data_IF_067542057989
#
_entry.id   IF_067542057989
#
_cell.length_a   1.000
_cell.length_b   1.000
_cell.length_c   1.000
_cell.angle_alpha   90.00
_cell.angle_beta   90.00
_cell.angle_gamma   90.00
#
_symmetry.space_group_name_H-M   'P 1'
#
loop_
_entity.id
_entity.type
_entity.pdbx_description
1 polymer ?
#
# COMPACT_ATOMS: atom_id res chain seq x y z
N UNK A 1 22.43 19.36 -4.78
CA UNK A 1 21.09 18.37 -4.59
C UNK A 1 20.91 17.61 -5.22
N UNK A 2 20.23 16.15 -5.04
CA UNK A 2 19.53 15.43 -6.43
C UNK A 2 18.07 15.33 -6.03
N UNK A 3 17.54 15.79 -6.70
CA UNK A 3 16.07 15.70 -7.22
C UNK A 3 15.35 14.72 -7.92
N UNK A 4 14.37 14.58 -7.83
CA UNK A 4 13.75 13.35 -8.77
C UNK A 4 12.12 13.85 -8.58
N UNK A 5 11.20 13.36 -9.62
CA UNK A 5 10.13 13.70 -10.14
C UNK A 5 8.93 12.78 -10.02
N UNK A 6 8.52 12.45 -8.50
CA UNK A 6 7.40 11.80 -8.32
C UNK A 6 6.21 11.75 -9.14
N UNK A 7 6.19 12.67 -9.91
CA UNK A 7 4.66 13.38 -10.84
C UNK A 7 4.16 14.73 -10.39
N UNK A 8 4.56 15.21 -9.61
CA UNK A 8 4.00 16.39 -8.94
C UNK A 8 5.63 17.57 -9.56
N UNK A 9 6.34 17.52 -9.96
CA UNK A 9 7.65 18.35 -9.87
C UNK A 9 8.95 17.82 -9.57
N UNK A 10 9.97 18.14 -9.57
CA UNK A 10 11.05 17.52 -8.57
C UNK A 10 11.04 18.20 -7.53
N UNK A 11 11.39 17.11 -6.40
CA UNK A 11 11.88 17.22 -5.02
C UNK A 11 13.45 16.74 -4.50
N UNK A 12 13.76 17.46 -3.39
CA UNK A 12 14.83 16.72 -2.78
C UNK A 12 14.94 15.10 -2.38
N UNK A 13 15.27 14.11 -3.29
CA UNK A 13 15.33 13.02 -3.19
C UNK A 13 16.64 12.06 -3.19
N UNK A 14 16.46 10.79 -2.82
CA UNK A 14 17.64 9.70 -3.00
C UNK A 14 17.82 8.77 -3.51
N UNK A 15 18.44 7.81 -3.99
CA UNK A 15 18.18 6.72 -4.02
C UNK A 15 18.27 5.64 -2.65
N UNK A 16 17.46 4.60 -2.16
CA UNK A 16 17.82 3.58 -1.33
C UNK A 16 18.87 2.80 -1.14
N UNK A 17 19.56 2.58 -0.19
CA UNK A 17 20.80 1.62 -0.25
C UNK A 17 20.08 0.25 -0.72
N UNK A 18 19.27 -0.07 -0.19
CA UNK A 18 18.91 -1.68 -0.21
C UNK A 18 17.67 -1.43 -1.69
N UNK A 19 18.17 -1.52 -2.76
CA UNK A 19 17.39 -2.10 -4.01
C UNK A 19 17.85 -0.42 -4.78
N UNK A 20 17.92 0.47 -4.74
CA UNK A 20 17.94 1.53 -5.93
C UNK A 20 16.93 2.43 -5.81
N UNK A 21 15.78 2.18 -5.59
CA UNK A 21 14.52 3.18 -5.66
C UNK A 21 14.69 4.24 -5.43
N UNK A 22 13.83 5.22 -5.76
CA UNK A 22 13.99 6.73 -5.25
C UNK A 22 13.08 6.97 -4.19
N UNK A 23 13.65 7.80 -2.79
CA UNK A 23 12.75 7.92 -1.78
C UNK A 23 13.04 9.24 -1.61
N UNK A 24 11.58 10.10 -1.23
CA UNK A 24 11.62 11.44 -1.25
C UNK A 24 12.59 11.89 -0.10
N UNK A 25 13.24 12.61 0.29
CA UNK A 25 13.78 13.40 1.70
C UNK A 25 12.53 13.10 2.56
N UNK A 26 11.62 13.57 2.29
CA UNK A 26 10.59 13.95 3.57
C UNK A 26 10.18 12.07 3.57
N UNK A 27 10.26 11.63 3.13
CA UNK A 27 10.02 10.07 3.38
C UNK A 27 10.59 9.28 3.95
N UNK A 28 10.51 8.28 5.03
CA UNK A 28 11.84 7.23 5.48
C UNK A 28 11.44 6.11 5.36
N UNK A 29 12.89 5.45 5.03
CA UNK A 29 12.99 4.41 4.57
C UNK A 29 14.27 3.15 5.76
N UNK A 30 13.95 2.47 6.41
CA UNK A 30 14.67 1.59 6.74
C UNK A 30 15.68 0.88 5.93
N UNK A 31 17.02 1.45 6.71
CA UNK A 31 18.31 0.27 5.93
C UNK A 31 17.54 -1.03 5.46
N UNK A 32 16.71 -1.55 6.70
CA UNK A 32 16.40 -3.15 6.22
C UNK A 32 15.39 -3.30 5.61
N UNK A 33 14.70 -2.43 5.11
CA UNK A 33 13.64 -2.21 3.99
C UNK A 33 14.41 -2.24 3.00
N UNK A 34 13.49 -2.84 2.07
CA UNK A 34 13.80 -2.98 0.24
C UNK A 34 13.16 -2.06 -0.27
N UNK A 35 13.90 -1.26 -1.60
CA UNK A 35 13.04 -0.12 -2.12
C UNK A 35 13.37 -0.80 -4.10
N UNK A 36 12.86 -1.58 -4.70
CA UNK A 36 13.88 -1.86 -5.83
C UNK A 36 13.75 -1.06 -7.08
N UNK A 37 14.49 -0.61 -8.08
CA UNK A 37 14.82 0.58 -8.55
C UNK A 37 13.99 1.13 -9.42
N UNK A 38 12.60 0.80 -9.70
CA UNK A 38 11.60 1.51 -10.53
C UNK A 38 10.57 1.30 -9.30
N UNK A 39 10.45 1.12 -7.74
CA UNK A 39 9.70 1.55 -7.01
C UNK A 39 9.92 3.24 -6.21
N UNK A 40 9.00 3.15 -5.80
CA UNK A 40 8.86 5.05 -5.29
C UNK A 40 8.55 5.51 -3.40
N UNK A 41 9.03 5.90 -3.35
CA UNK A 41 8.58 6.30 -1.77
C UNK A 41 8.52 7.78 -1.52
N UNK A 42 7.85 8.52 -1.10
CA UNK A 42 7.40 9.87 -1.88
C UNK A 42 6.54 10.65 -0.45
N UNK A 43 6.60 11.24 -0.56
CA UNK A 43 5.70 12.41 0.63
C UNK A 43 5.78 12.53 1.97
N UNK A 44 5.34 12.04 2.94
CA UNK A 44 5.97 11.49 3.88
C UNK A 44 5.52 10.22 4.75
N UNK A 45 5.52 9.12 3.34
CA UNK A 45 5.43 7.89 3.17
C UNK A 45 6.97 7.49 4.39
N UNK A 46 6.09 6.43 4.78
CA UNK A 46 7.41 5.38 6.02
C UNK A 46 7.63 3.80 5.23
N UNK A 47 8.66 3.71 5.52
CA UNK A 47 8.95 1.82 4.81
C UNK A 47 9.66 1.59 5.90
N UNK A 48 9.55 0.43 6.42
CA UNK A 48 10.40 0.09 7.67
C UNK A 48 10.20 -1.29 8.31
N UNK A 49 10.94 -2.25 8.73
CA UNK A 49 11.29 -3.31 9.37
C UNK A 49 11.79 -4.43 8.14
N UNK A 50 11.22 -5.31 8.09
CA UNK A 50 11.86 -6.07 6.56
C UNK A 50 10.83 -5.98 5.13
N UNK A 51 9.71 -4.66 5.29
CA UNK A 51 9.14 -4.65 4.13
C UNK A 51 9.82 -4.48 2.68
N UNK A 52 9.01 -4.85 1.85
CA UNK A 52 9.88 -5.00 0.53
C UNK A 52 8.60 -4.46 -0.32
N UNK A 53 9.53 -3.09 -1.39
CA UNK A 53 8.47 -2.44 -2.32
C UNK A 53 9.17 -2.39 -3.53
N UNK A 54 8.59 -3.10 -4.67
CA UNK A 54 9.27 -3.55 -5.60
C UNK A 54 8.47 -3.59 -7.15
N UNK A 55 8.86 -3.63 -8.12
CA UNK A 55 8.11 -3.74 -9.43
C UNK A 55 7.89 -2.11 -9.87
N UNK A 56 7.17 -1.48 -10.26
CA UNK A 56 6.21 -0.37 -10.59
C UNK A 56 5.37 0.31 -9.05
N UNK A 57 5.50 -0.34 -7.74
CA UNK A 57 5.13 0.19 -6.67
C UNK A 57 5.47 1.81 -6.55
N UNK A 58 4.15 2.34 -5.89
CA UNK A 58 4.07 3.73 -5.40
C UNK A 58 3.87 3.41 -3.94
N UNK A 59 4.60 4.31 -2.79
CA UNK A 59 4.02 4.01 -1.26
C UNK A 59 4.42 5.99 -1.16
N UNK A 60 3.08 6.49 -1.31
CA UNK A 60 2.96 8.44 -0.78
C UNK A 60 1.91 8.62 0.71
N UNK A 61 2.06 9.85 0.33
CA UNK A 61 0.87 10.39 1.34
C UNK A 61 1.66 10.51 2.59
N UNK A 62 0.56 9.49 3.73
CA UNK A 62 0.99 9.24 5.02
C UNK A 62 1.40 7.65 5.09
N UNK A 63 1.20 7.23 4.55
CA UNK A 63 1.09 5.91 4.19
C UNK A 63 2.19 4.97 5.03
N UNK A 64 2.07 3.89 5.69
CA UNK A 64 3.00 2.85 6.37
C UNK A 64 3.02 1.46 5.72
N UNK A 65 4.21 1.12 5.47
CA UNK A 65 4.40 -0.19 5.04
C UNK A 65 5.88 -0.87 6.26
N UNK A 66 5.18 -1.99 6.79
CA UNK A 66 6.26 -2.47 7.47
C UNK A 66 6.02 -4.13 8.01
N UNK A 67 6.53 -4.53 8.84
CA UNK A 67 6.40 -5.96 9.16
C UNK A 67 7.61 -6.70 8.17
N UNK A 68 6.82 -7.90 7.63
CA UNK A 68 7.27 -8.35 6.27
C UNK A 68 6.26 -8.21 5.05
N UNK A 69 5.92 -7.03 4.96
CA UNK A 69 4.26 -6.50 3.47
C UNK A 69 5.61 -7.12 2.67
N UNK A 70 4.64 -6.92 1.45
CA UNK A 70 5.30 -6.91 0.20
C UNK A 70 4.57 -6.14 -0.73
N UNK A 71 4.58 -4.94 -1.67
CA UNK A 71 3.98 -4.11 -2.51
C UNK A 71 4.98 -4.45 -3.22
N UNK A 72 4.55 -5.32 -4.79
CA UNK A 72 4.88 -5.17 -5.79
C UNK A 72 3.61 -5.07 -6.89
N UNK A 73 4.20 -5.04 -8.67
CA UNK A 73 3.86 -4.56 -9.63
C UNK A 73 3.70 -3.28 -10.13
N UNK A 74 2.18 -2.72 -10.16
CA UNK A 74 1.81 -1.70 -10.10
C UNK A 74 1.12 -0.80 -9.06
N UNK A 75 1.20 -1.52 -7.61
CA UNK A 75 0.24 -1.35 -6.50
C UNK A 75 0.54 0.36 -5.91
N UNK A 76 -0.50 0.79 -5.63
CA UNK A 76 -0.38 1.85 -4.91
C UNK A 76 -0.85 2.10 -3.41
N UNK A 77 0.18 2.39 -2.64
CA UNK A 77 -0.32 2.39 -1.06
C UNK A 77 -0.51 4.20 -1.01
N UNK A 78 -1.17 4.60 -0.25
CA UNK A 78 -1.63 6.01 -0.12
C UNK A 78 -2.96 6.66 0.65
N UNK A 79 -2.42 8.03 0.69
CA UNK A 79 -3.07 8.11 2.10
C UNK A 79 -2.83 8.25 3.56
N UNK A 80 -3.67 7.46 4.42
CA UNK A 80 -3.12 7.20 5.78
C UNK A 80 -3.01 5.69 6.04
N UNK A 81 -3.00 4.89 5.04
CA UNK A 81 -3.40 3.65 5.25
C UNK A 81 -1.72 2.92 5.23
N UNK A 82 -2.81 1.63 5.92
CA UNK A 82 -1.32 0.80 6.90
C UNK A 82 -1.05 -0.52 6.40
N UNK A 83 -0.25 -1.01 5.64
CA UNK A 83 0.19 -2.24 5.40
C UNK A 83 1.34 -3.30 6.54
N UNK A 84 0.83 -4.20 6.35
CA UNK A 84 1.72 -5.11 7.85
C UNK A 84 1.61 -6.20 8.12
N UNK A 85 2.07 -6.87 9.00
CA UNK A 85 2.39 -8.38 8.92
C UNK A 85 2.98 -8.59 7.74
N UNK A 86 2.18 -10.10 7.38
CA UNK A 86 2.88 -10.78 5.90
C UNK A 86 2.05 -10.17 5.25
N UNK A 87 1.25 -9.55 4.53
CA UNK A 87 0.20 -8.53 3.90
C UNK A 87 0.76 -8.94 2.52
N UNK A 88 0.26 -9.08 1.20
CA UNK A 88 0.84 -8.89 0.29
C UNK A 88 -0.17 -8.23 -1.09
N UNK A 89 0.26 -6.77 -1.34
CA UNK A 89 -0.40 -5.85 -2.29
C UNK A 89 0.52 -5.74 -3.68
N UNK A 90 -0.39 -6.41 -4.75
CA UNK A 90 0.33 -6.61 -5.89
C UNK A 90 -0.77 -6.15 -7.10
N UNK A 91 -0.17 -6.55 -8.77
CA UNK A 91 -0.93 -5.92 -9.46
C UNK A 91 -1.13 -4.57 -9.62
N UNK A 92 -2.53 -4.15 -10.07
CA UNK A 92 -2.72 -3.06 -9.72
C UNK A 92 -3.62 -2.56 -8.87
N UNK A 93 -3.49 -2.97 -7.74
CA UNK A 93 -4.34 -2.67 -6.32
C UNK A 93 -3.85 -1.47 -5.70
N UNK A 94 -4.54 -0.64 -4.88
CA UNK A 94 -4.52 0.54 -4.19
C UNK A 94 -5.30 0.59 -3.09
N UNK A 95 -4.45 1.04 -1.83
CA UNK A 95 -4.74 0.79 -0.38
C UNK A 95 -4.58 2.09 0.12
N UNK A 96 -5.57 2.86 0.47
CA UNK A 96 -5.68 3.91 0.31
C UNK A 96 -6.78 4.85 1.62
N UNK A 97 -6.90 5.81 1.72
CA UNK A 97 -7.85 6.23 2.82
C UNK A 97 -6.85 5.81 4.26
N UNK A 98 -7.99 5.48 5.29
CA UNK A 98 -7.60 5.05 6.28
C UNK A 98 -7.66 2.98 6.23
N UNK A 99 -7.04 2.57 5.54
CA UNK A 99 -7.34 1.23 5.25
C UNK A 99 -6.01 0.65 5.82
N UNK A 100 -6.35 -0.60 6.31
CA UNK A 100 -5.26 -1.27 6.85
C UNK A 100 -5.66 -2.35 6.29
N UNK A 101 -4.33 -3.06 5.69
CA UNK A 101 -4.16 -4.06 5.27
C UNK A 101 -2.51 -5.04 6.36
N UNK A 102 -3.53 -6.33 6.48
CA UNK A 102 -2.29 -7.24 7.55
C UNK A 102 -2.86 -8.84 8.00
N UNK A 103 -1.93 -9.31 8.61
CA UNK A 103 -1.91 -10.66 8.20
C UNK A 103 -1.58 -11.24 7.30
N UNK A 104 -2.31 -12.68 6.86
CA UNK A 104 -1.80 -12.96 5.66
C UNK A 104 -2.83 -12.36 4.69
N UNK A 105 -3.12 -11.34 4.38
CA UNK A 105 -3.82 -10.97 3.52
C UNK A 105 -3.33 -10.54 2.04
N UNK A 106 -3.70 -11.02 1.41
CA UNK A 106 -3.75 -10.18 -0.32
C UNK A 106 -4.52 -9.41 -1.17
N UNK A 107 -3.92 -8.47 -1.45
CA UNK A 107 -4.98 -7.81 -2.51
C UNK A 107 -4.23 -7.38 -3.69
N UNK A 108 -4.90 -7.63 -4.93
CA UNK A 108 -4.09 -7.86 -6.30
C UNK A 108 -5.35 -7.69 -7.09
N UNK A 109 -4.59 -7.83 -8.34
CA UNK A 109 -5.36 -7.37 -9.76
C UNK A 109 -5.71 -6.02 -9.37
N UNK A 110 -7.40 -5.57 -9.92
CA UNK A 110 -7.65 -4.28 -9.58
C UNK A 110 -8.43 -3.42 -8.79
N UNK A 111 -8.26 -4.91 -7.62
CA UNK A 111 -8.66 -4.46 -6.49
C UNK A 111 -8.25 -2.97 -5.67
N UNK A 112 -9.52 -2.14 -5.39
CA UNK A 112 -8.89 -1.59 -4.04
C UNK A 112 -9.71 -1.68 -2.61
N UNK A 113 -8.79 -0.91 -2.03
CA UNK A 113 -9.13 -1.00 -0.41
C UNK A 113 -8.93 0.15 0.15
N UNK A 114 -9.98 0.98 0.75
CA UNK A 114 -10.48 1.89 1.21
C UNK A 114 -11.10 2.38 2.08
N UNK A 115 -11.58 4.05 2.24
CA UNK A 115 -12.33 4.25 3.94
C UNK A 115 -11.58 3.61 4.86
N UNK A 116 -12.09 2.86 5.96
CA UNK A 116 -11.89 2.54 6.98
C UNK A 116 -12.05 1.17 7.26
N UNK A 117 -11.46 0.74 6.12
CA UNK A 117 -12.00 -1.06 5.76
C UNK A 117 -10.46 -1.49 6.18
N UNK A 118 -10.60 -3.00 7.07
CA UNK A 118 -9.31 -3.78 7.40
C UNK A 118 -9.99 -4.88 6.61
N UNK A 119 -8.36 -5.53 5.84
CA UNK A 119 -8.57 -6.45 5.70
C UNK A 119 -7.40 -7.58 6.17
N UNK A 120 -7.98 -8.28 6.72
CA UNK A 120 -6.40 -9.09 7.26
C UNK A 120 -6.82 -10.65 7.73
N UNK A 121 -6.32 -11.55 8.42
CA UNK A 121 -6.18 -13.08 8.41
C UNK A 121 -5.89 -13.62 6.93
N UNK A 122 -6.45 -14.44 6.54
CA UNK A 122 -6.12 -15.03 5.12
C UNK A 122 -7.09 -14.66 4.16
N UNK A 123 -7.78 -13.16 3.98
CA UNK A 123 -8.38 -12.74 3.04
C UNK A 123 -7.29 -12.67 1.72
N UNK A 124 -8.46 -12.87 0.54
CA UNK A 124 -8.19 -12.82 -0.85
C UNK A 124 -8.73 -11.60 -1.65
N UNK A 125 -8.16 -10.30 -1.99
CA UNK A 125 -9.46 -9.47 -2.15
C UNK A 125 -8.63 -9.15 -3.77
N UNK A 126 -9.43 -9.11 -4.75
CA UNK A 126 -8.78 -9.54 -6.32
C UNK A 126 -9.89 -9.04 -6.96
N UNK A 127 -9.80 -9.00 -8.49
CA UNK A 127 -10.28 -9.02 -9.56
C UNK A 127 -10.88 -7.22 -9.35
N UNK A 128 -11.99 -7.08 -9.30
CA UNK A 128 -12.87 -5.36 -9.17
C UNK A 128 -12.98 -5.11 -8.21
N UNK A 129 -12.97 -5.89 -6.83
CA UNK A 129 -13.73 -5.99 -5.69
C UNK A 129 -12.76 -4.51 -4.92
N UNK A 130 -13.78 -3.92 -4.68
CA UNK A 130 -13.30 -2.63 -3.88
C UNK A 130 -14.30 -3.20 -2.28
N UNK A 131 -13.07 -2.58 -1.53
CA UNK A 131 -13.84 -2.95 0.05
C UNK A 131 -13.35 -1.26 0.67
N UNK A 132 -14.46 -1.47 1.69
CA UNK A 132 -14.48 -0.01 1.90
C UNK A 132 -15.42 -0.02 3.26
N UNK A 133 -15.33 0.66 3.97
CA UNK A 133 -16.24 0.82 5.09
C UNK A 133 -16.53 2.65 5.22
N UNK A 134 -18.17 2.78 5.30
CA UNK A 134 -18.68 3.76 5.40
C UNK A 134 -18.44 4.14 6.96
N UNK A 135 -18.54 5.29 7.68
CA UNK A 135 -18.55 5.52 9.00
C UNK A 135 -19.36 5.48 10.08
N UNK A 136 -20.40 4.50 9.12
CA UNK A 136 -21.27 3.73 10.30
C UNK A 136 -20.84 2.30 10.51
N UNK A 137 -19.99 1.54 10.87
CA UNK A 137 -19.54 0.22 11.50
C UNK A 137 -20.04 -0.68 10.31
N UNK A 138 -20.30 -0.58 8.95
CA UNK A 138 -20.41 -1.77 8.03
C UNK A 138 -19.50 -1.75 6.90
N UNK A 139 -18.77 -2.98 6.75
CA UNK A 139 -17.64 -3.13 6.18
C UNK A 139 -18.89 -3.56 4.58
N UNK A 140 -18.53 -3.12 3.67
CA UNK A 140 -18.91 -3.48 2.02
C UNK A 140 -17.67 -3.96 1.11
N UNK A 141 -18.18 -4.66 0.29
CA UNK A 141 -17.35 -5.23 -0.33
C UNK A 141 -18.27 -4.65 -2.16
N UNK A 142 -17.54 -4.29 -3.00
CA UNK A 142 -18.45 -3.56 -4.04
C UNK A 142 -17.39 -4.25 -5.34
N UNK A 143 -19.25 -4.93 -5.92
CA UNK A 143 -18.31 -6.33 -7.25
C UNK A 143 -19.25 -5.63 -8.63
N UNK A 144 -18.62 -5.48 -9.63
CA UNK A 144 -19.80 -5.14 -10.66
C UNK A 144 -20.98 -4.41 -10.11
N UNK A 145 -20.47 -3.37 -9.56
CA UNK A 145 -21.93 -1.91 -9.03
C UNK A 145 -22.54 -2.79 -8.05
N UNK A 146 -22.58 -3.63 -7.67
CA UNK A 146 -22.66 -4.43 -6.30
C UNK A 146 -22.63 -4.16 -4.89
N UNK A 147 -23.09 -4.25 -3.86
CA UNK A 147 -22.63 -3.73 -2.75
C UNK A 147 -23.19 -4.84 -1.99
N UNK A 148 -21.68 -5.58 -1.06
CA UNK A 148 -21.82 -7.06 -0.53
C UNK A 148 -21.67 -6.61 0.76
N UNK A 149 -22.15 -6.81 2.13
CA UNK A 149 -22.24 -6.45 3.16
C UNK A 149 -21.21 -7.72 3.81
N UNK A 150 -20.03 -7.40 4.62
CA UNK A 150 -19.17 -8.78 5.15
C UNK A 150 -20.11 -8.51 6.41
N UNK A 151 -20.03 -9.64 6.63
CA UNK A 151 -20.95 -10.41 7.86
C UNK A 151 -20.04 -11.04 8.52
N UNK A 152 -19.33 -10.99 10.19
CA UNK A 152 -18.59 -11.68 10.71
C UNK A 152 -19.36 -13.14 11.10
N UNK A 153 -18.71 -14.55 10.60
CA UNK A 153 -19.33 -15.63 10.98
C UNK A 153 -18.32 -16.61 12.00
N UNK A 154 -19.47 -16.63 12.69
CA UNK A 154 -18.55 -17.08 14.15
C UNK A 154 -18.36 -18.94 13.68
#
# INVERSE_FOLDING_TARGET
MTTFDFGNGPVPAHKHSNGGGWVADTARVADTAYVGPDATVFDNAWVYSDAQVYGNARISGKAQVYGNARISGKAQVYGNALVYGDALVYGDARVFDNARVYGNARVYDNARVSGDAWVFGDALVSEDICVSNDAEEDMFIERNGKRYKLVEVE
#
